data_IF_857757729414
#
_entry.id   IF_857757729414
#
_cell.length_a   1.000
_cell.length_b   1.000
_cell.length_c   1.000
_cell.angle_alpha   90.00
_cell.angle_beta   90.00
_cell.angle_gamma   90.00
#
_symmetry.space_group_name_H-M   'P 1'
#
loop_
_entity.id
_entity.type
_entity.pdbx_description
1 polymer ?
#
# COMPACT_ATOMS: atom_id res chain seq x y z
N UNK A 1 -2.91 12.24 -11.91
CA UNK A 1 -2.08 11.76 -11.00
C UNK A 1 -2.65 11.27 -9.48
N UNK A 2 -2.29 10.47 -9.52
CA UNK A 2 -2.58 9.65 -8.52
C UNK A 2 -2.28 10.21 -6.92
N UNK A 3 -2.81 10.30 -5.83
CA UNK A 3 -2.83 10.55 -4.51
C UNK A 3 -2.58 10.03 -3.40
N UNK A 4 -1.43 10.19 -2.48
CA UNK A 4 -1.39 9.29 -1.34
C UNK A 4 -2.68 9.29 -0.33
N UNK A 5 -3.51 9.29 -0.77
CA UNK A 5 -4.81 9.11 0.07
C UNK A 5 -5.30 7.83 0.58
N UNK A 6 -5.91 7.93 1.89
CA UNK A 6 -6.18 6.72 2.64
C UNK A 6 -6.85 5.78 1.62
N UNK A 7 -6.60 4.54 1.27
CA UNK A 7 -6.86 3.22 0.48
C UNK A 7 -5.91 2.66 -1.05
N UNK A 8 -5.27 4.01 -1.23
CA UNK A 8 -4.20 4.64 -1.99
C UNK A 8 -3.20 2.90 -2.50
N UNK A 9 -3.90 2.24 -3.15
CA UNK A 9 -2.69 1.12 -3.62
C UNK A 9 -1.36 1.55 -3.92
N UNK A 10 -0.01 1.00 -3.76
CA UNK A 10 0.80 1.93 -3.59
C UNK A 10 2.26 0.58 -4.01
N UNK A 11 3.74 1.41 -4.62
CA UNK A 11 4.29 0.82 -4.76
C UNK A 11 6.13 1.24 -4.46
N UNK A 12 6.68 0.34 -3.38
CA UNK A 12 7.45 0.72 -2.74
C UNK A 12 8.27 0.95 -3.41
N UNK A 13 9.73 1.87 -3.59
CA UNK A 13 10.56 2.19 -4.55
C UNK A 13 11.63 2.33 -4.42
N UNK A 14 11.90 1.82 -2.91
CA UNK A 14 13.22 2.09 -1.99
C UNK A 14 12.92 0.88 -0.89
N UNK A 15 14.34 0.52 -0.71
CA UNK A 15 14.54 -0.53 0.50
C UNK A 15 14.72 -2.24 0.57
N UNK A 16 14.58 -2.90 1.18
CA UNK A 16 13.97 -4.64 0.99
C UNK A 16 13.09 -4.98 0.48
N UNK A 17 12.09 -4.02 0.54
CA UNK A 17 10.61 -4.17 0.36
C UNK A 17 10.19 -3.08 -0.86
N UNK A 18 11.23 -3.42 -1.33
CA UNK A 18 11.35 -2.68 -3.11
C UNK A 18 10.12 -3.41 -4.10
N UNK A 19 9.23 -2.59 -4.86
CA UNK A 19 8.38 -3.82 -5.71
C UNK A 19 7.34 -4.05 -4.95
N UNK A 20 7.32 -4.45 -3.89
CA UNK A 20 6.27 -4.84 -3.22
C UNK A 20 5.33 -3.41 -3.18
N UNK A 21 3.67 -4.01 -2.96
CA UNK A 21 2.89 -3.35 -2.80
C UNK A 21 2.32 -2.97 -1.51
N UNK A 22 2.12 -1.91 -1.20
CA UNK A 22 0.98 -1.43 -0.10
C UNK A 22 0.14 -0.53 -0.07
N UNK A 23 -0.31 -0.44 0.96
CA UNK A 23 -1.59 0.26 0.91
C UNK A 23 -1.69 1.96 1.71
N UNK A 24 -2.08 2.76 1.54
CA UNK A 24 -2.02 3.74 2.59
C UNK A 24 -2.93 3.91 3.51
N UNK A 25 -2.99 3.96 4.94
CA UNK A 25 -4.11 3.36 6.12
C UNK A 25 -4.31 4.62 7.01
N UNK A 26 -3.62 5.74 6.40
CA UNK A 26 -3.14 7.30 7.39
C UNK A 26 -2.05 7.74 6.66
N UNK A 27 -2.58 9.44 6.97
CA UNK A 27 -1.51 10.29 6.81
C UNK A 27 -1.02 10.99 7.91
N UNK A 28 0.39 11.25 8.16
CA UNK A 28 1.11 11.02 9.16
C UNK A 28 0.94 12.95 9.10
N UNK A 29 1.68 13.33 8.30
CA UNK A 29 2.31 14.52 7.67
C UNK A 29 2.64 15.01 6.33
N UNK A 30 3.29 15.92 6.23
CA UNK A 30 3.86 16.19 4.45
C UNK A 30 4.65 14.84 4.01
N UNK A 31 5.43 14.77 4.91
CA UNK A 31 6.63 13.35 3.88
C UNK A 31 6.17 11.90 4.50
N UNK A 32 5.48 12.05 5.46
CA UNK A 32 5.17 10.49 5.95
C UNK A 32 3.46 9.71 5.80
N UNK A 33 3.58 8.52 5.80
CA UNK A 33 1.67 8.01 5.70
C UNK A 33 2.51 6.79 6.15
N UNK A 34 1.54 6.19 6.84
CA UNK A 34 0.92 4.62 7.62
C UNK A 34 0.85 3.77 6.57
N UNK A 35 1.76 2.87 6.08
CA UNK A 35 1.35 2.17 5.21
C UNK A 35 1.35 0.39 6.13
N UNK A 36 0.50 0.11 5.31
CA UNK A 36 0.91 -1.81 5.51
C UNK A 36 0.58 -2.40 3.94
N UNK A 37 1.17 -3.98 3.93
CA UNK A 37 1.18 -4.64 2.87
C UNK A 37 -0.18 -5.35 2.78
N UNK A 38 -1.30 -5.91 3.75
CA UNK A 38 -0.60 -6.56 4.94
C UNK A 38 0.43 -7.44 4.93
N UNK A 39 1.27 -8.00 5.64
CA UNK A 39 2.77 -8.27 5.33
C UNK A 39 2.38 -9.94 5.30
N UNK A 40 1.27 -10.56 5.40
CA UNK A 40 1.11 -11.98 4.75
C UNK A 40 0.73 -11.97 3.27
N UNK A 41 0.44 -10.72 2.72
CA UNK A 41 0.56 -10.65 1.15
C UNK A 41 1.46 -10.24 0.71
N UNK A 42 1.70 -8.92 1.03
CA UNK A 42 2.74 -8.60 0.22
C UNK A 42 4.09 -8.89 0.92
N UNK A 43 4.47 -8.37 1.78
CA UNK A 43 5.53 -8.63 3.38
C UNK A 43 5.71 -7.31 3.95
N UNK A 44 5.16 -6.49 3.59
CA UNK A 44 5.34 -5.02 3.63
C UNK A 44 4.66 -4.69 5.10
N UNK A 45 5.68 -4.61 6.18
CA UNK A 45 4.57 -4.62 7.46
C UNK A 45 4.33 -3.27 7.54
N UNK A 46 3.22 -3.14 8.50
CA UNK A 46 2.30 -2.02 8.91
C UNK A 46 3.48 -1.21 9.25
N UNK A 47 3.97 0.15 9.06
CA UNK A 47 4.94 1.20 9.27
C UNK A 47 4.52 2.37 9.01
N UNK A 48 5.33 3.52 9.37
CA UNK A 48 5.55 4.42 8.87
C UNK A 48 6.42 4.99 7.17
N UNK A 49 6.42 5.42 6.33
CA UNK A 49 6.77 5.65 5.22
C UNK A 49 7.26 6.83 4.43
N UNK A 50 8.14 6.72 4.06
CA UNK A 50 8.66 8.65 3.45
C UNK A 50 7.30 8.79 2.21
N UNK A 51 6.86 9.15 1.57
CA UNK A 51 6.64 9.24 0.39
C UNK A 51 6.73 9.35 -0.73
N UNK A 52 8.33 9.88 -0.42
CA UNK A 52 9.55 9.99 -1.70
C UNK A 52 9.81 8.21 -2.21
N UNK A 53 9.49 7.39 -0.92
CA UNK A 53 10.00 5.70 -1.42
C UNK A 53 8.41 5.09 -1.83
N UNK A 54 7.35 5.93 -2.14
CA UNK A 54 6.43 5.45 -2.77
C UNK A 54 5.53 5.99 -3.74
N UNK A 55 5.37 5.50 -5.16
CA UNK A 55 4.77 5.17 -6.37
C UNK A 55 3.19 4.88 -6.10
N UNK A 56 2.51 5.63 -6.02
CA UNK A 56 0.84 5.88 -5.86
C UNK A 56 0.86 5.17 -7.56
N UNK A 57 -0.83 4.29 -7.35
CA UNK A 57 -1.34 3.97 -8.21
C UNK A 57 -2.74 4.24 -8.69
N UNK A 58 -2.96 4.10 -9.68
CA UNK A 58 -4.23 4.59 -10.34
C UNK A 58 -5.36 3.61 -9.63
N UNK A 59 -5.10 2.36 -8.52
CA UNK A 59 -6.03 1.79 -7.50
C UNK A 59 -5.73 2.13 -6.73
N UNK A 60 -7.53 2.35 -5.88
CA UNK A 60 -7.39 2.22 -4.42
C UNK A 60 -8.55 1.49 -4.12
N UNK A 61 -8.50 1.32 -2.42
CA UNK A 61 -9.88 0.54 -2.04
C UNK A 61 -10.38 1.50 -0.92
N UNK A 62 -11.31 0.87 -0.53
CA UNK A 62 -12.61 1.97 0.20
C UNK A 62 -12.19 1.24 1.64
N UNK A 63 -11.18 2.22 2.31
CA UNK A 63 -11.13 1.69 3.95
C UNK A 63 -11.44 2.55 4.48
N UNK A 64 -11.36 2.84 5.92
CA UNK A 64 -11.33 3.92 6.93
C UNK A 64 -10.09 4.38 7.26
N UNK A 65 -9.98 5.23 7.78
CA UNK A 65 -8.74 6.03 7.99
C UNK A 65 -8.18 4.41 9.63
N UNK A 66 -6.97 4.23 9.36
CA UNK A 66 -6.38 3.73 10.68
C UNK A 66 -6.66 1.89 10.44
N UNK A 67 -7.49 1.35 9.26
CA UNK A 67 -8.31 0.11 8.94
C UNK A 67 -6.91 -0.77 9.35
N UNK A 68 -7.96 -1.76 10.08
CA UNK A 68 -6.91 -3.39 10.77
C UNK A 68 -6.40 -3.63 8.95
N UNK A 69 -5.31 -4.84 9.11
CA UNK A 69 -5.11 -5.61 8.29
C UNK A 69 -6.23 -6.64 7.57
N UNK A 70 -6.78 -6.99 8.76
CA UNK A 70 -8.07 -7.63 8.50
C UNK A 70 -9.13 -6.98 7.79
N UNK A 71 -9.13 -5.86 7.90
CA UNK A 71 -10.18 -4.79 7.36
C UNK A 71 -9.79 -4.79 6.09
N UNK A 72 -8.58 -4.48 5.74
CA UNK A 72 -7.84 -4.47 4.16
C UNK A 72 -8.00 -5.52 3.47
N UNK A 73 -7.14 -6.89 4.15
CA UNK A 73 -7.88 -8.11 3.20
C UNK A 73 -9.33 -8.29 3.07
N UNK A 74 -10.23 -7.88 3.72
CA UNK A 74 -11.20 -7.93 3.14
C UNK A 74 -11.45 -7.03 2.19
N UNK A 75 -11.15 -5.97 1.95
CA UNK A 75 -11.83 -5.42 1.05
C UNK A 75 -11.23 -5.39 -0.25
N UNK A 76 -9.48 -6.19 -0.08
CA UNK A 76 -9.28 -6.57 -1.18
C UNK A 76 -9.87 -7.99 -1.53
N UNK A 77 -9.98 -8.75 -0.80
CA UNK A 77 -10.99 -10.06 -1.65
C UNK A 77 -12.46 -9.59 -2.36
N UNK A 78 -13.11 -8.71 -1.78
CA UNK A 78 -14.56 -8.31 -2.01
C UNK A 78 -14.15 -7.19 -3.19
N UNK A 79 -13.19 -7.11 -3.91
CA UNK A 79 -13.56 -6.55 -5.26
C UNK A 79 -11.82 -7.21 -5.88
N UNK A 80 -11.69 -8.38 -5.69
CA UNK A 80 -11.26 -9.74 -6.41
C UNK A 80 -9.46 -9.17 -6.65
N UNK A 81 -9.09 -8.17 -5.92
CA UNK A 81 -7.55 -8.04 -6.06
C UNK A 81 -6.49 -8.74 -5.51
N UNK A 82 -6.96 -9.55 -3.90
CA UNK A 82 -6.48 -9.93 -3.18
C UNK A 82 -4.48 -11.04 -3.99
N UNK A 83 -5.10 -11.64 -5.02
CA UNK A 83 -3.49 -12.06 -5.59
C UNK A 83 -3.21 -11.33 -5.97
N UNK A 84 -3.50 -10.05 -7.18
CA UNK A 84 -2.89 -8.78 -7.44
C UNK A 84 -1.90 -8.33 -6.52
N UNK A 85 -2.11 -8.09 -4.87
CA UNK A 85 -1.41 -7.71 -4.18
C UNK A 85 0.07 -8.31 -3.64
N UNK A 86 0.05 -9.54 -4.07
CA UNK A 86 0.90 -10.63 -3.76
C UNK A 86 2.12 -10.62 -4.64
N UNK A 87 1.62 -9.58 -5.93
CA UNK A 87 2.71 -9.93 -7.22
C UNK A 87 3.36 -8.23 -7.11
N UNK A 88 4.90 -8.35 -7.32
CA UNK A 88 5.86 -7.37 -6.91
C UNK A 88 6.13 -6.87 -8.55
N UNK A 89 5.87 -5.23 -8.53
CA UNK A 89 5.79 -5.02 -9.48
C UNK A 89 7.64 -4.38 -10.19
N UNK A 90 7.48 -5.04 -11.09
CA UNK A 90 9.14 -4.44 -11.32
C UNK A 90 9.57 -3.00 -12.05
N UNK A 91 10.42 -2.47 -11.93
CA UNK A 91 10.74 -1.07 -11.57
C UNK A 91 11.46 -1.10 -13.43
N UNK A 92 10.52 -0.97 -14.26
CA UNK A 92 11.32 -0.69 -15.73
C UNK A 92 12.29 0.52 -15.55
N UNK A 93 13.73 -0.18 -15.47
CA UNK A 93 14.77 1.21 -15.50
C UNK A 93 14.45 2.27 -16.71
#
# INVERSE_FOLDING_TARGET
>A
MSALNVGRICIKTFGREKEAKCIVVDIIDKSFVLVTGPKELTGVKRRRANVKHLEATDDAINIKRGASDEDIIGALKKIGKLDEMRVKVKNKA
#
